data_IF_634840026230
#
_entry.id   IF_634840026230
#
_cell.length_a   1.000
_cell.length_b   1.000
_cell.length_c   1.000
_cell.angle_alpha   90.00
_cell.angle_beta   90.00
_cell.angle_gamma   90.00
#
_symmetry.space_group_name_H-M   'P 1'
#
loop_
_entity.id
_entity.type
_entity.pdbx_description
1 polymer ?
#
# COMPACT_ATOMS: atom_id res chain seq x y z
N UNK A 1 1.13 -7.10 9.55
CA UNK A 1 -0.22 -6.93 8.43
C UNK A 1 -0.22 -5.42 7.96
N UNK A 2 0.17 -4.35 9.07
CA UNK A 2 -0.14 -3.08 8.53
C UNK A 2 1.25 -2.48 7.41
N UNK A 3 2.06 -2.86 8.28
CA UNK A 3 4.13 -2.86 7.59
C UNK A 3 4.01 -3.24 6.67
N UNK A 4 3.17 -4.50 5.52
CA UNK A 4 3.16 -5.32 4.25
C UNK A 4 2.62 -4.54 3.81
N UNK A 5 1.35 -3.77 3.89
CA UNK A 5 0.57 -3.34 3.11
C UNK A 5 0.97 -1.60 2.84
N UNK A 6 1.52 -1.29 3.96
CA UNK A 6 2.00 -0.02 3.59
C UNK A 6 3.36 -0.48 2.80
N UNK A 7 4.35 -1.28 2.73
CA UNK A 7 5.27 -1.85 1.86
C UNK A 7 4.86 -1.79 0.27
N UNK A 8 3.74 -2.86 0.74
CA UNK A 8 3.22 -2.94 -1.23
C UNK A 8 3.01 -1.73 -1.94
N UNK A 9 2.03 -0.91 -1.23
CA UNK A 9 1.31 0.20 -1.98
C UNK A 9 2.26 0.90 -2.23
N UNK A 10 3.53 1.88 -0.97
CA UNK A 10 4.46 2.13 -1.41
C UNK A 10 5.66 2.16 -2.76
N UNK A 11 6.11 0.04 -2.62
CA UNK A 11 6.22 -0.11 -3.94
C UNK A 11 6.16 0.48 -5.46
N UNK A 12 4.26 -0.09 -5.41
CA UNK A 12 3.80 0.23 -6.73
C UNK A 12 3.37 1.48 -6.81
N UNK A 13 3.64 2.53 -5.77
CA UNK A 13 3.50 4.22 -5.96
C UNK A 13 4.93 4.23 -6.54
N UNK A 14 5.93 3.73 -6.01
CA UNK A 14 7.33 4.44 -6.62
C UNK A 14 7.40 3.77 -8.10
N UNK A 15 7.20 2.61 -7.99
CA UNK A 15 6.71 1.85 -9.42
C UNK A 15 6.13 2.41 -10.68
N UNK A 16 5.08 2.95 -10.49
CA UNK A 16 3.98 3.56 -11.73
C UNK A 16 4.16 5.27 -11.63
N UNK A 17 4.68 5.85 -10.50
CA UNK A 17 5.52 7.34 -10.44
C UNK A 17 6.60 7.67 -11.00
N UNK A 18 7.69 6.44 -10.92
CA UNK A 18 9.21 6.60 -11.38
C UNK A 18 9.68 7.64 -10.27
N UNK A 19 9.13 7.44 -9.05
CA UNK A 19 9.66 8.79 -8.22
C UNK A 19 10.14 7.72 -6.88
N UNK A 20 11.52 8.20 -6.55
CA UNK A 20 12.43 6.68 -5.62
C UNK A 20 11.93 7.38 -4.09
N UNK A 21 11.56 8.85 -3.92
CA UNK A 21 11.56 9.06 -2.66
C UNK A 21 9.92 9.61 -2.38
N UNK A 22 9.52 8.86 -1.06
CA UNK A 22 8.10 8.93 -0.81
C UNK A 22 8.08 8.93 0.34
N UNK A 23 7.19 9.18 1.02
CA UNK A 23 7.16 9.05 2.45
C UNK A 23 4.90 8.58 2.75
N UNK A 24 4.65 8.18 3.13
CA UNK A 24 3.26 7.63 3.66
C UNK A 24 2.88 8.73 4.51
N UNK A 25 2.01 9.48 4.00
CA UNK A 25 1.00 10.54 4.51
C UNK A 25 -0.28 10.23 5.37
N UNK A 26 -0.97 8.67 5.16
CA UNK A 26 -1.64 8.59 5.74
C UNK A 26 -1.97 6.75 5.24
N UNK A 27 -2.53 6.00 6.51
CA UNK A 27 -2.72 4.37 5.80
C UNK A 27 -3.45 4.18 6.87
N UNK A 28 -5.19 3.79 6.09
CA UNK A 28 -5.76 3.40 7.04
C UNK A 28 -5.85 2.02 6.41
N UNK A 29 -6.48 1.12 7.48
CA UNK A 29 -6.59 -0.15 7.58
C UNK A 29 -7.41 -1.05 8.12
N UNK A 30 -8.22 -1.81 7.84
CA UNK A 30 -9.28 -2.41 8.30
C UNK A 30 -9.30 -3.93 7.92
N UNK A 31 -9.25 -4.36 9.41
CA UNK A 31 -9.19 -5.84 9.32
C UNK A 31 -10.57 -6.40 9.09
N UNK A 32 -10.64 -7.11 8.48
CA UNK A 32 -12.01 -8.07 7.81
C UNK A 32 -11.76 -9.28 9.10
N UNK A 33 -10.52 -10.39 8.75
CA UNK A 33 -10.57 -11.49 9.71
C UNK A 33 -9.15 -11.42 9.90
N UNK A 34 -9.03 -12.67 11.05
CA UNK A 34 -7.83 -12.66 11.71
C UNK A 34 -6.47 -13.79 10.53
N UNK A 35 -5.85 -13.16 10.32
CA UNK A 35 -4.72 -13.72 9.68
C UNK A 35 -3.86 -14.99 10.66
N UNK A 36 -3.60 -16.01 10.53
CA UNK A 36 -2.66 -17.50 10.93
C UNK A 36 -1.54 -17.15 10.70
N UNK A 37 -0.57 -17.79 11.94
CA UNK A 37 1.17 -18.18 11.41
C UNK A 37 1.19 -19.39 10.46
N UNK A 38 1.71 -18.59 9.24
CA UNK A 38 1.55 -19.95 8.49
C UNK A 38 1.12 -19.38 7.26
N UNK A 39 -0.23 -18.88 7.44
CA UNK A 39 -0.48 -18.16 6.15
C UNK A 39 -0.11 -17.50 4.93
N UNK A 40 0.11 -17.37 3.70
CA UNK A 40 0.37 -16.81 2.81
C UNK A 40 -0.32 -15.89 2.49
N UNK A 41 0.24 -14.53 2.86
CA UNK A 41 -0.59 -13.02 2.53
C UNK A 41 -0.18 -12.54 1.38
N UNK A 42 -0.98 -12.49 -0.23
CA UNK A 42 -1.12 -11.91 -0.82
C UNK A 42 -1.72 -10.61 -0.57
N UNK A 43 -0.81 -9.82 -1.57
CA UNK A 43 -1.74 -7.99 -1.34
C UNK A 43 -1.28 -7.58 -2.98
N UNK A 44 -2.83 -6.90 -3.34
CA UNK A 44 -2.87 -6.70 -4.83
C UNK A 44 -2.99 -5.34 -5.00
N UNK A 45 -2.13 -4.24 -4.82
CA UNK A 45 -2.04 -2.52 -4.35
C UNK A 45 -2.67 -1.87 -5.84
N UNK A 46 -3.30 -1.26 -5.77
CA UNK A 46 -3.73 -0.58 -7.34
C UNK A 46 -3.49 1.22 -6.80
N UNK A 47 -3.44 1.94 -7.99
CA UNK A 47 -3.33 3.28 -7.83
C UNK A 47 -5.01 3.93 -8.24
N UNK A 48 -5.23 4.55 -7.47
CA UNK A 48 -6.77 5.04 -7.50
C UNK A 48 -6.51 6.21 -7.80
N UNK A 49 -5.16 7.08 -7.50
CA UNK A 49 -4.88 8.55 -8.28
C UNK A 49 -3.80 8.88 -8.10
N UNK A 50 -3.44 9.61 -8.85
CA UNK A 50 -2.29 10.27 -8.96
C UNK A 50 -2.15 11.47 -9.59
N UNK A 51 -1.65 12.52 -8.61
CA UNK A 51 -1.45 13.93 -8.98
C UNK A 51 0.11 14.04 -9.12
N UNK A 52 0.29 15.58 -9.21
CA UNK A 52 1.97 15.83 -8.86
C UNK A 52 2.76 15.62 -7.23
N UNK A 53 2.25 15.79 -6.71
CA UNK A 53 2.62 14.92 -5.13
C UNK A 53 2.30 14.39 -4.13
N UNK A 54 1.14 14.01 -4.56
CA UNK A 54 0.53 12.96 -4.02
C UNK A 54 -0.09 11.69 -4.67
N UNK A 55 -0.33 10.81 -4.19
CA UNK A 55 -0.39 9.02 -5.14
C UNK A 55 -1.55 8.55 -3.99
N UNK A 56 -2.21 8.14 -4.19
CA UNK A 56 -3.59 7.53 -3.36
C UNK A 56 -3.36 6.32 -4.12
N UNK A 57 -3.61 5.12 -2.96
CA UNK A 57 -3.61 3.13 -3.06
C UNK A 57 -4.50 2.90 -2.76
N UNK A 58 -5.02 1.80 -3.41
CA UNK A 58 -6.28 1.11 -2.43
C UNK A 58 -5.07 -0.73 -2.66
N UNK A 59 -5.27 -1.42 -1.64
CA UNK A 59 -4.89 -2.81 -1.77
C UNK A 59 -5.71 -3.92 -0.97
N UNK A 60 -5.88 -4.57 -1.35
CA UNK A 60 -7.08 -5.82 -0.60
C UNK A 60 -5.37 -7.34 -0.05
N UNK A 61 -5.37 -7.51 0.91
CA UNK A 61 -4.88 -8.58 1.04
C UNK A 61 -5.36 -9.65 1.66
N UNK A 62 -4.92 -10.48 1.26
CA UNK A 62 -5.71 -12.25 0.85
C UNK A 62 -5.10 -13.28 1.24
N UNK A 63 -5.84 -14.11 2.12
CA UNK A 63 -5.16 -15.65 2.39
C UNK A 63 -6.35 -16.58 1.47
N UNK A 64 -5.69 -17.45 0.56
CA UNK A 64 -6.26 -18.78 0.10
C UNK A 64 -7.50 -17.58 -0.79
N UNK A 65 -7.40 -16.58 -0.83
CA UNK A 65 -8.51 -16.01 -1.82
C UNK A 65 -9.67 -15.17 -0.88
N UNK A 66 -9.46 -15.17 0.84
CA UNK A 66 -10.47 -14.59 1.28
C UNK A 66 -9.91 -13.34 1.98
N UNK A 67 -10.51 -12.08 1.70
CA UNK A 67 -9.80 -10.69 2.39
C UNK A 67 -9.60 -10.67 3.56
N UNK A 68 -8.38 -10.39 4.17
CA UNK A 68 -8.33 -10.50 5.76
C UNK A 68 -8.12 -8.94 5.94
N UNK A 69 -7.46 -8.09 5.06
CA UNK A 69 -7.16 -6.89 5.35
C UNK A 69 -7.55 -6.38 4.00
N UNK A 70 -8.19 -4.71 4.14
CA UNK A 70 -8.16 -3.67 3.32
C UNK A 70 -7.37 -3.09 3.53
N UNK A 71 -6.48 -1.81 3.11
CA UNK A 71 -5.97 -0.58 2.96
C UNK A 71 -5.83 0.37 1.84
N UNK A 72 -5.86 1.78 2.43
CA UNK A 72 -6.16 2.88 1.49
C UNK A 72 -4.79 3.64 1.92
N UNK A 73 -3.94 4.37 1.05
CA UNK A 73 -3.05 4.60 1.54
C UNK A 73 -3.20 6.15 0.60
N UNK A 74 -2.18 6.95 1.25
CA UNK A 74 -1.55 8.33 0.42
C UNK A 74 -0.16 8.43 0.64
N UNK A 75 0.55 8.42 -0.68
CA UNK A 75 2.18 9.03 -0.39
C UNK A 75 2.38 10.22 -1.11
N UNK A 76 3.01 10.84 0.17
CA UNK A 76 3.75 12.36 -0.46
C UNK A 76 5.10 11.84 -1.71
N UNK A 77 5.26 12.60 -2.79
CA UNK A 77 6.46 12.60 -3.61
C UNK A 77 7.29 13.84 -2.93
N UNK A 78 8.47 13.23 -2.15
CA UNK A 78 9.57 14.27 -1.48
C UNK A 78 10.46 14.40 -2.72
N UNK A 79 11.06 15.36 -3.05
CA UNK A 79 12.41 15.65 -3.67
C UNK A 79 13.50 14.86 -2.72
N UNK A 80 14.31 14.26 -3.74
CA UNK A 80 15.56 13.25 -3.16
C UNK A 80 16.40 14.37 -2.45
N UNK A 81 17.35 13.61 -1.65
CA UNK A 81 18.44 13.98 -1.25
C UNK A 81 19.11 15.01 -2.36
N UNK A 82 19.14 16.34 -2.04
CA UNK A 82 20.05 17.14 -2.73
C UNK A 82 21.48 17.09 -2.49
#
# INVERSE_FOLDING_TARGET
>A
MMTFADRTCGMTARYISGKEFMATVQLDTHFVEAGQIGDILISRPRVVRSTRSLIFMSTEVTVDGRCIVMANGVFKILKGPG
#
